data_IF_482543658910
#
_entry.id   IF_482543658910
#
_cell.length_a   1.000
_cell.length_b   1.000
_cell.length_c   1.000
_cell.angle_alpha   90.00
_cell.angle_beta   90.00
_cell.angle_gamma   90.00
#
_symmetry.space_group_name_H-M   'P 1'
#
loop_
_entity.id
_entity.type
_entity.pdbx_description
1 polymer ?
#
# COMPACT_ATOMS: atom_id res chain seq x y z
N UNK A 1 -7.91 24.18 -45.06
CA UNK A 1 -9.47 24.83 -44.61
C UNK A 1 -8.69 26.04 -44.04
N UNK A 2 -9.13 27.16 -44.45
CA UNK A 2 -9.42 28.76 -44.03
C UNK A 2 -10.10 29.00 -43.25
N UNK A 3 -9.03 29.51 -41.96
CA UNK A 3 -9.95 30.23 -40.60
C UNK A 3 -10.81 30.89 -41.62
N UNK A 4 -12.23 30.35 -40.62
CA UNK A 4 -13.26 31.33 -40.67
C UNK A 4 -12.98 32.71 -39.97
N UNK A 5 -13.34 33.82 -41.36
CA UNK A 5 -13.57 35.18 -40.88
C UNK A 5 -14.38 35.83 -39.52
N UNK A 6 -14.26 36.33 -38.43
CA UNK A 6 -15.29 36.77 -37.78
C UNK A 6 -16.59 37.00 -38.43
N UNK A 7 -17.25 37.26 -37.54
CA UNK A 7 -18.68 37.84 -37.80
C UNK A 7 -19.58 36.89 -38.98
N UNK A 8 -19.13 36.03 -38.74
CA UNK A 8 -19.70 34.60 -39.85
C UNK A 8 -21.21 33.63 -38.83
N UNK A 9 -21.13 34.57 -37.46
CA UNK A 9 -22.38 33.64 -36.49
C UNK A 9 -21.66 32.04 -36.22
N UNK A 10 -20.60 32.01 -36.11
CA UNK A 10 -20.12 30.50 -36.18
C UNK A 10 -18.71 30.31 -35.82
N UNK A 11 -18.31 29.47 -34.70
CA UNK A 11 -16.86 29.54 -34.34
C UNK A 11 -15.67 29.79 -34.91
N UNK A 12 -14.60 30.11 -34.68
CA UNK A 12 -13.56 30.85 -35.62
C UNK A 12 -12.57 29.53 -36.11
N UNK A 13 -12.78 27.96 -36.28
CA UNK A 13 -12.36 26.82 -36.46
C UNK A 13 -12.14 26.95 -38.23
N UNK A 14 -10.72 26.62 -38.51
CA UNK A 14 -10.56 26.47 -39.34
C UNK A 14 -11.97 25.40 -40.58
N UNK A 15 -12.74 26.29 -41.82
CA UNK A 15 -13.18 24.96 -42.30
C UNK A 15 -12.78 24.92 -43.45
N UNK A 16 -13.37 23.78 -43.93
CA UNK A 16 -13.73 23.32 -45.74
C UNK A 16 -13.88 24.21 -46.68
N UNK A 17 -13.12 24.27 -47.49
CA UNK A 17 -13.56 25.24 -48.77
C UNK A 17 -14.32 24.34 -49.48
N UNK A 18 -14.83 25.29 -50.22
CA UNK A 18 -15.75 24.86 -51.84
C UNK A 18 -17.58 24.84 -51.39
N UNK A 19 -18.27 23.84 -52.36
CA UNK A 19 -19.60 24.26 -52.64
C UNK A 19 -19.89 22.63 -52.96
N UNK A 20 -21.50 22.47 -52.89
CA UNK A 20 -21.93 21.41 -53.71
C UNK A 20 -21.75 20.04 -52.48
N UNK A 21 -20.90 19.75 -51.72
CA UNK A 21 -20.97 18.77 -50.91
C UNK A 21 -20.70 18.83 -49.41
N UNK A 22 -21.93 17.78 -48.42
CA UNK A 22 -21.92 17.97 -46.95
C UNK A 22 -21.04 18.36 -46.49
N UNK A 23 -19.43 18.00 -47.00
CA UNK A 23 -18.25 18.27 -46.40
C UNK A 23 -18.12 19.60 -46.53
N UNK A 24 -18.30 20.60 -47.51
CA UNK A 24 -18.35 21.73 -47.36
C UNK A 24 -18.68 22.88 -46.61
N UNK A 25 -17.67 23.52 -45.85
CA UNK A 25 -18.47 24.62 -44.83
C UNK A 25 -18.15 24.22 -43.63
N UNK A 26 -17.80 22.70 -43.40
CA UNK A 26 -17.69 22.02 -42.03
C UNK A 26 -16.10 22.22 -41.59
N UNK A 27 -16.13 21.99 -39.86
CA UNK A 27 -14.95 22.49 -39.36
C UNK A 27 -13.97 21.46 -39.84
N UNK A 28 -12.53 21.63 -39.98
CA UNK A 28 -11.27 20.78 -40.49
C UNK A 28 -10.65 20.43 -39.35
N UNK A 29 -9.42 21.09 -39.56
CA UNK A 29 -8.06 20.39 -38.71
C UNK A 29 -7.97 20.33 -36.97
N UNK A 30 -8.93 20.65 -36.49
CA UNK A 30 -9.09 20.79 -35.03
C UNK A 30 -9.39 19.47 -34.25
N UNK A 31 -8.44 19.00 -33.31
CA UNK A 31 -8.72 17.51 -32.46
C UNK A 31 -10.27 17.49 -32.14
N UNK A 32 -11.13 18.14 -32.00
CA UNK A 32 -12.34 18.50 -31.84
C UNK A 32 -13.01 18.49 -32.63
N UNK A 33 -12.42 18.37 -34.00
CA UNK A 33 -13.32 18.12 -35.22
C UNK A 33 -13.63 16.89 -35.80
N UNK A 34 -14.93 16.38 -35.96
CA UNK A 34 -14.53 15.00 -36.72
C UNK A 34 -14.03 14.86 -37.93
N UNK A 35 -13.16 13.47 -37.58
CA UNK A 35 -11.88 13.05 -39.03
C UNK A 35 -10.81 14.16 -38.80
N UNK A 36 -10.90 15.48 -37.77
CA UNK A 36 -9.84 16.32 -37.37
C UNK A 36 -8.31 15.56 -37.05
N UNK A 37 -7.25 16.25 -37.00
CA UNK A 37 -6.17 15.64 -36.71
C UNK A 37 -5.96 15.56 -34.92
N UNK A 38 -5.76 14.34 -34.28
CA UNK A 38 -5.17 14.13 -33.08
C UNK A 38 -4.58 14.90 -32.69
N UNK A 39 -4.81 15.59 -30.64
CA UNK A 39 -3.99 16.32 -30.46
C UNK A 39 -2.37 14.99 -30.11
N UNK A 40 -1.54 15.78 -29.83
CA UNK A 40 -0.26 14.95 -30.15
C UNK A 40 0.15 13.82 -30.78
N UNK A 41 0.40 13.74 -32.19
CA UNK A 41 -0.09 12.66 -32.87
C UNK A 41 0.78 11.16 -32.39
N UNK A 42 1.30 10.16 -32.28
CA UNK A 42 1.97 9.62 -31.63
C UNK A 42 3.16 9.35 -32.94
N UNK A 43 4.02 9.53 -32.67
CA UNK A 43 5.33 9.94 -32.94
C UNK A 43 6.12 8.95 -33.14
N UNK A 44 7.08 8.49 -34.18
CA UNK A 44 8.25 7.41 -34.91
C UNK A 44 9.36 7.65 -33.55
N UNK A 45 9.84 8.33 -33.29
CA UNK A 45 10.85 9.48 -32.46
C UNK A 45 10.31 9.21 -31.08
N UNK A 46 9.17 8.34 -30.29
CA UNK A 46 8.90 8.10 -29.40
C UNK A 46 10.20 7.21 -28.57
N UNK A 47 10.55 7.44 -27.07
CA UNK A 47 11.84 6.38 -26.80
C UNK A 47 11.25 4.73 -26.41
N UNK A 48 11.35 4.07 -27.54
CA UNK A 48 10.22 3.23 -27.18
C UNK A 48 11.71 1.83 -26.17
N UNK A 49 12.84 2.30 -26.43
CA UNK A 49 14.03 1.27 -25.89
C UNK A 49 14.63 2.18 -24.21
N UNK A 50 14.62 1.41 -23.61
CA UNK A 50 15.00 1.70 -21.97
C UNK A 50 16.86 0.98 -21.80
N UNK A 51 17.90 1.52 -21.72
CA UNK A 51 18.84 1.04 -21.61
C UNK A 51 19.00 0.79 -20.08
N UNK A 52 19.22 -0.30 -19.48
CA UNK A 52 19.37 -0.86 -18.27
C UNK A 52 21.08 -1.38 -17.81
N UNK A 53 21.26 -1.26 -16.90
CA UNK A 53 22.90 -1.37 -16.58
C UNK A 53 23.19 -2.69 -16.27
N UNK A 54 24.26 -3.20 -16.86
CA UNK A 54 24.67 -4.82 -17.19
C UNK A 54 24.24 -5.30 -16.01
N UNK A 55 25.17 -4.40 -14.86
CA UNK A 55 25.21 -5.20 -13.28
C UNK A 55 23.70 -5.52 -12.41
N UNK A 56 22.99 -4.50 -12.80
CA UNK A 56 21.82 -4.38 -12.13
C UNK A 56 21.12 -5.88 -12.83
N UNK A 57 20.79 -5.59 -14.72
CA UNK A 57 20.56 -6.92 -14.84
C UNK A 57 21.20 -8.34 -14.20
N UNK A 58 22.01 -8.31 -14.28
CA UNK A 58 22.81 -9.93 -13.53
C UNK A 58 22.53 -10.02 -12.24
N UNK A 59 22.25 -9.10 -11.30
CA UNK A 59 21.81 -9.26 -10.07
C UNK A 59 20.34 -9.87 -10.10
N UNK A 60 19.37 -9.03 -10.95
CA UNK A 60 18.21 -9.09 -10.77
C UNK A 60 18.05 -10.67 -11.47
N UNK A 61 18.98 -11.69 -12.22
CA UNK A 61 18.76 -12.57 -12.92
C UNK A 61 18.91 -13.19 -11.26
N UNK A 62 20.32 -13.00 -10.76
CA UNK A 62 20.24 -13.63 -9.75
C UNK A 62 19.52 -14.00 -8.57
N UNK A 63 19.18 -12.89 -8.62
CA UNK A 63 17.73 -13.19 -7.51
C UNK A 63 16.52 -13.94 -8.00
N UNK A 64 15.97 -13.82 -9.23
CA UNK A 64 15.17 -14.72 -9.82
C UNK A 64 15.04 -16.51 -9.58
N UNK A 65 16.21 -16.44 -9.56
CA UNK A 65 16.98 -18.07 -9.62
C UNK A 65 17.14 -18.33 -8.27
N UNK A 66 17.46 -17.49 -6.98
CA UNK A 66 17.58 -17.49 -5.93
C UNK A 66 16.02 -17.57 -5.84
N UNK A 67 15.33 -17.01 -5.66
CA UNK A 67 13.96 -17.29 -5.52
C UNK A 67 13.16 -18.22 -6.20
N UNK A 68 13.46 -18.92 -6.92
CA UNK A 68 13.48 -20.66 -7.85
C UNK A 68 13.54 -21.63 -6.65
N UNK A 69 14.52 -21.06 -5.63
CA UNK A 69 14.85 -22.58 -5.28
C UNK A 69 14.41 -22.33 -3.51
N UNK A 70 13.08 -21.25 -3.46
CA UNK A 70 12.31 -21.29 -2.09
C UNK A 70 10.60 -21.79 -2.20
N UNK A 71 10.39 -22.88 -2.18
CA UNK A 71 9.12 -23.53 -1.98
C UNK A 71 7.95 -22.62 -2.04
N UNK A 72 8.21 -21.65 -0.81
CA UNK A 72 7.08 -20.80 -0.34
C UNK A 72 6.57 -19.49 -1.89
N UNK A 73 8.13 -19.14 -2.30
CA UNK A 73 7.66 -17.97 -3.27
C UNK A 73 7.21 -18.73 -4.39
N UNK A 74 7.53 -19.89 -4.74
CA UNK A 74 6.90 -20.55 -6.05
C UNK A 74 5.15 -21.09 -6.36
N UNK A 75 5.12 -21.46 -4.50
CA UNK A 75 3.47 -21.74 -4.62
C UNK A 75 3.05 -20.26 -3.96
N UNK A 76 3.36 -19.17 -3.65
CA UNK A 76 3.00 -17.88 -3.79
C UNK A 76 2.60 -17.53 -5.50
N UNK A 77 3.43 -18.00 -6.08
CA UNK A 77 3.54 -17.63 -7.47
C UNK A 77 2.40 -18.43 -8.27
N UNK A 78 1.82 -19.13 -7.50
CA UNK A 78 0.42 -20.05 -8.07
C UNK A 78 0.76 -21.44 -8.76
N UNK A 79 2.25 -22.14 -8.93
CA UNK A 79 2.89 -23.07 -9.05
C UNK A 79 2.27 -24.07 -8.59
N UNK A 80 1.75 -25.58 -9.14
CA UNK A 80 1.46 -26.59 -8.03
C UNK A 80 2.60 -27.81 -8.66
N UNK A 81 3.86 -27.07 -6.92
CA UNK A 81 4.49 -28.47 -6.38
C UNK A 81 4.31 -29.21 -5.43
N UNK A 82 3.18 -29.30 -4.90
CA UNK A 82 3.07 -29.82 -3.89
C UNK A 82 3.16 -31.60 -3.70
N UNK A 83 3.49 -32.52 -5.25
CA UNK A 83 4.06 -33.40 -5.25
C UNK A 83 5.86 -33.54 -5.82
N UNK A 84 6.29 -32.66 -5.79
CA UNK A 84 7.54 -32.36 -6.55
C UNK A 84 8.47 -32.89 -4.99
N UNK A 85 9.66 -33.60 -5.47
CA UNK A 85 10.06 -34.33 -4.33
C UNK A 85 10.98 -33.54 -3.53
N UNK A 86 11.79 -32.31 -4.48
CA UNK A 86 12.72 -31.06 -3.83
C UNK A 86 12.36 -30.09 -4.62
N UNK A 87 12.83 -28.64 -4.17
CA UNK A 87 13.07 -27.75 -5.02
C UNK A 87 14.01 -26.86 -4.48
N UNK A 88 15.37 -26.90 -4.95
CA UNK A 88 15.39 -26.46 -6.58
C UNK A 88 15.39 -28.04 -7.32
N UNK A 89 14.59 -28.22 -8.08
CA UNK A 89 14.13 -29.61 -8.94
C UNK A 89 15.42 -29.74 -10.28
N UNK A 90 16.79 -30.85 -9.35
CA UNK A 90 17.84 -31.18 -10.54
C UNK A 90 17.74 -32.77 -10.92
N UNK A 91 17.67 -32.65 -12.55
CA UNK A 91 17.41 -34.02 -13.04
C UNK A 91 18.94 -34.72 -14.00
N UNK A 92 19.06 -35.94 -14.38
CA UNK A 92 19.85 -36.40 -14.77
C UNK A 92 19.92 -35.25 -16.54
N UNK A 93 21.05 -35.31 -17.04
CA UNK A 93 21.31 -34.83 -18.49
C UNK A 93 20.84 -36.04 -19.56
N UNK A 94 20.18 -36.90 -19.40
CA UNK A 94 19.80 -37.64 -20.20
C UNK A 94 18.35 -37.16 -20.60
N UNK A 95 17.52 -35.88 -19.45
CA UNK A 95 16.55 -35.43 -19.94
C UNK A 95 17.21 -34.50 -21.39
N UNK A 96 18.33 -34.45 -21.73
CA UNK A 96 18.69 -33.06 -23.03
C UNK A 96 18.66 -34.28 -24.14
N UNK A 97 18.55 -35.49 -23.85
CA UNK A 97 18.56 -36.50 -24.91
C UNK A 97 17.25 -36.82 -25.25
N UNK A 98 16.16 -36.15 -25.00
CA UNK A 98 14.60 -36.29 -25.25
C UNK A 98 14.05 -35.60 -26.84
N UNK A 99 13.95 -36.63 -27.80
CA UNK A 99 13.84 -36.02 -28.93
C UNK A 99 11.96 -36.00 -28.86
N UNK A 100 11.26 -36.70 -28.57
CA UNK A 100 9.74 -37.50 -28.90
C UNK A 100 8.86 -36.51 -27.74
N UNK A 101 8.10 -35.46 -28.05
CA UNK A 101 7.19 -34.72 -26.77
C UNK A 101 6.83 -35.62 -25.95
N UNK A 102 5.81 -36.47 -26.66
CA UNK A 102 5.67 -38.02 -25.86
C UNK A 102 6.60 -38.03 -24.21
N UNK A 103 8.12 -38.60 -24.63
CA UNK A 103 8.60 -39.01 -24.14
C UNK A 103 8.89 -37.77 -22.96
N UNK A 104 8.94 -36.27 -23.47
CA UNK A 104 9.14 -35.71 -22.31
C UNK A 104 7.93 -35.38 -21.16
N UNK A 105 6.68 -35.64 -21.91
CA UNK A 105 5.67 -35.68 -20.71
C UNK A 105 5.57 -36.30 -19.53
N UNK A 106 6.25 -37.89 -20.34
CA UNK A 106 6.40 -39.02 -19.63
C UNK A 106 7.59 -38.78 -18.62
N UNK A 107 8.47 -38.36 -18.93
CA UNK A 107 9.28 -37.33 -18.16
C UNK A 107 8.58 -36.23 -16.93
N UNK A 108 7.67 -35.37 -17.21
CA UNK A 108 7.22 -34.32 -16.70
C UNK A 108 6.34 -34.99 -15.25
N UNK A 109 5.65 -36.41 -16.08
CA UNK A 109 5.01 -37.22 -15.30
C UNK A 109 5.61 -37.81 -13.83
N UNK A 110 6.62 -38.64 -14.32
CA UNK A 110 7.62 -38.94 -13.34
C UNK A 110 7.90 -38.44 -12.75
N UNK A 111 8.61 -37.13 -12.68
CA UNK A 111 9.01 -35.53 -11.73
C UNK A 111 8.02 -35.40 -11.19
N UNK A 112 6.44 -35.87 -11.09
CA UNK A 112 5.35 -34.52 -10.85
C UNK A 112 5.18 -33.62 -11.15
N UNK A 113 5.99 -32.78 -12.06
CA UNK A 113 6.17 -31.26 -12.65
C UNK A 113 4.63 -31.43 -13.91
N UNK A 114 4.02 -32.64 -14.22
CA UNK A 114 2.79 -32.72 -15.19
C UNK A 114 1.84 -31.60 -14.16
N UNK A 115 1.46 -31.98 -13.28
CA UNK A 115 0.50 -30.76 -12.41
C UNK A 115 0.13 -29.59 -12.80
N UNK A 116 1.29 -29.36 -13.00
CA UNK A 116 1.58 -27.55 -13.14
C UNK A 116 1.46 -27.66 -14.35
N UNK A 117 1.95 -28.01 -15.27
CA UNK A 117 1.57 -27.94 -16.77
C UNK A 117 0.26 -28.14 -16.75
N UNK A 118 -0.60 -28.98 -16.70
CA UNK A 118 -2.49 -29.58 -16.49
C UNK A 118 -2.76 -28.44 -16.21
N UNK A 119 -2.38 -27.71 -14.68
CA UNK A 119 -3.14 -26.23 -14.62
C UNK A 119 -2.88 -25.19 -15.61
N UNK A 120 -2.09 -25.09 -16.57
CA UNK A 120 -1.92 -24.38 -17.83
C UNK A 120 -2.56 -24.96 -18.77
N UNK A 121 -2.58 -26.20 -19.35
CA UNK A 121 -3.41 -26.37 -20.46
C UNK A 121 -4.59 -26.00 -20.17
N UNK A 122 -5.24 -26.08 -18.80
CA UNK A 122 -7.05 -25.72 -18.10
C UNK A 122 -7.07 -24.66 -18.13
N UNK A 123 -5.81 -23.11 -18.09
CA UNK A 123 -5.96 -22.23 -18.17
C UNK A 123 -6.36 -21.12 -19.61
N UNK A 124 -6.00 -22.39 -20.93
CA UNK A 124 -5.78 -21.61 -21.93
C UNK A 124 -7.16 -21.24 -22.55
N UNK A 125 -7.28 -19.70 -22.36
CA UNK A 125 -8.55 -19.00 -22.67
C UNK A 125 -8.44 -17.95 -23.96
N UNK A 126 -9.58 -17.73 -24.42
CA UNK A 126 -10.04 -16.80 -25.43
C UNK A 126 -9.66 -14.98 -24.88
N UNK A 127 -8.80 -14.02 -25.10
CA UNK A 127 -8.58 -13.10 -24.88
C UNK A 127 -9.88 -12.15 -24.95
N UNK A 128 -9.60 -11.58 -23.64
CA UNK A 128 -10.91 -10.74 -23.92
C UNK A 128 -10.41 -9.10 -24.60
N UNK A 129 -11.25 -8.23 -25.35
CA UNK A 129 -11.05 -7.07 -26.08
C UNK A 129 -10.51 -7.31 -27.09
N UNK A 130 -9.42 -6.43 -27.58
CA UNK A 130 -9.44 -5.94 -28.95
C UNK A 130 -8.29 -6.74 -29.58
N UNK A 131 -7.24 -7.62 -28.26
CA UNK A 131 -6.06 -8.05 -28.44
C UNK A 131 -6.74 -9.32 -29.62
N UNK A 132 -7.77 -9.82 -29.60
CA UNK A 132 -8.40 -11.04 -30.77
C UNK A 132 -8.21 -10.67 -31.89
N UNK A 133 -8.27 -9.66 -32.27
CA UNK A 133 -8.08 -9.46 -33.74
C UNK A 133 -6.37 -9.19 -34.32
N UNK A 134 -5.91 -8.96 -32.97
CA UNK A 134 -4.47 -9.00 -33.62
C UNK A 134 -3.51 -9.81 -33.21
N UNK A 135 -3.61 -11.07 -33.95
CA UNK A 135 -3.09 -12.26 -33.88
C UNK A 135 -2.71 -12.96 -32.21
N UNK A 136 -3.16 -12.12 -31.30
CA UNK A 136 -3.41 -13.04 -29.62
C UNK A 136 -4.44 -13.35 -29.00
N UNK A 137 -4.72 -14.03 -29.90
CA UNK A 137 -6.52 -15.42 -29.46
C UNK A 137 -6.53 -15.48 -28.35
N UNK A 138 -5.52 -16.09 -27.66
CA UNK A 138 -5.32 -16.89 -26.29
C UNK A 138 -4.75 -16.35 -25.83
N UNK A 139 -4.99 -16.80 -24.24
CA UNK A 139 -4.01 -16.30 -23.07
C UNK A 139 -3.91 -17.44 -22.31
N UNK A 140 -2.35 -17.72 -22.02
CA UNK A 140 -2.05 -19.53 -21.02
C UNK A 140 -1.34 -18.91 -19.81
N UNK A 141 -1.34 -19.47 -18.62
CA UNK A 141 -0.47 -19.22 -17.89
C UNK A 141 1.11 -19.79 -17.91
N UNK A 142 2.09 -19.40 -17.22
CA UNK A 142 3.04 -19.66 -17.33
C UNK A 142 3.13 -20.62 -16.34
N UNK A 143 3.82 -22.00 -17.12
CA UNK A 143 4.15 -23.23 -16.53
C UNK A 143 5.82 -23.62 -16.03
N UNK A 144 6.85 -24.32 -15.80
CA UNK A 144 7.51 -24.71 -15.83
C UNK A 144 8.86 -24.63 -16.92
N UNK A 145 9.99 -24.07 -16.37
CA UNK A 145 11.40 -23.30 -16.64
C UNK A 145 11.70 -24.61 -16.99
N UNK A 146 12.59 -25.37 -18.04
CA UNK A 146 13.57 -26.00 -18.09
C UNK A 146 14.80 -25.79 -18.49
N UNK A 147 15.97 -25.53 -17.70
CA UNK A 147 17.24 -24.91 -17.83
C UNK A 147 17.97 -26.57 -18.07
N UNK A 148 18.92 -25.98 -19.78
CA UNK A 148 19.15 -27.16 -20.16
C UNK A 148 21.37 -26.21 -20.34
N UNK A 149 22.14 -27.10 -20.55
CA UNK A 149 23.66 -26.35 -20.87
C UNK A 149 23.85 -26.90 -21.97
N UNK A 150 23.70 -28.31 -22.77
CA UNK A 150 23.28 -28.50 -24.33
C UNK A 150 22.35 -28.70 -24.89
N UNK A 151 21.85 -28.70 -26.32
CA UNK A 151 21.01 -29.12 -26.43
C UNK A 151 20.41 -30.39 -27.57
N UNK A 152 20.27 -31.05 -27.13
CA UNK A 152 20.59 -32.39 -28.25
C UNK A 152 19.38 -33.21 -28.27
N UNK A 153 18.08 -32.13 -28.98
CA UNK A 153 16.88 -32.65 -29.23
C UNK A 153 15.61 -32.15 -28.20
N UNK A 154 16.20 -31.90 -26.94
CA UNK A 154 14.93 -30.75 -26.06
C UNK A 154 14.53 -29.84 -26.18
N UNK A 155 14.91 -28.98 -27.14
CA UNK A 155 13.67 -28.02 -27.88
C UNK A 155 12.76 -28.47 -28.48
N UNK A 156 13.19 -29.52 -29.71
CA UNK A 156 12.30 -30.41 -30.27
C UNK A 156 10.80 -31.16 -29.13
N UNK A 157 11.59 -31.62 -27.98
CA UNK A 157 10.79 -32.19 -27.42
C UNK A 157 10.02 -31.25 -26.42
N UNK A 158 10.48 -30.60 -25.54
CA UNK A 158 9.49 -29.89 -24.78
C UNK A 158 8.97 -28.53 -25.92
N UNK A 159 9.43 -27.91 -26.48
CA UNK A 159 8.33 -26.43 -27.75
C UNK A 159 7.27 -26.31 -27.11
N UNK A 160 6.53 -27.53 -27.60
CA UNK A 160 4.91 -27.94 -27.60
C UNK A 160 4.25 -27.88 -26.86
N UNK A 161 4.99 -28.28 -25.50
CA UNK A 161 3.79 -28.36 -24.33
C UNK A 161 3.11 -27.43 -23.60
N UNK A 162 2.21 -26.97 -23.77
CA UNK A 162 1.84 -26.07 -23.10
C UNK A 162 2.27 -25.46 -21.51
N UNK A 163 2.54 -23.90 -21.89
CA UNK A 163 3.04 -23.01 -20.53
C UNK A 163 4.44 -23.91 -20.33
N UNK A 164 5.10 -24.65 -20.83
CA UNK A 164 6.65 -24.64 -20.95
C UNK A 164 7.10 -24.25 -21.38
N UNK A 165 8.46 -23.32 -20.98
CA UNK A 165 9.77 -22.83 -22.10
C UNK A 165 10.79 -23.34 -21.39
N UNK A 166 11.78 -23.38 -22.43
CA UNK A 166 13.11 -23.66 -22.68
C UNK A 166 14.18 -22.31 -22.29
N UNK A 167 15.48 -22.69 -21.40
CA UNK A 167 16.96 -21.48 -21.56
C UNK A 167 18.05 -22.95 -21.54
N UNK A 168 18.85 -21.94 -22.34
CA UNK A 168 20.43 -22.19 -22.31
C UNK A 168 20.66 -21.67 -20.52
N UNK A 169 21.78 -22.02 -19.77
CA UNK A 169 22.23 -21.77 -18.44
C UNK A 169 23.20 -20.35 -19.02
N UNK A 170 23.62 -20.30 -20.50
CA UNK A 170 24.80 -19.24 -20.79
C UNK A 170 23.92 -18.07 -21.24
N UNK A 171 22.61 -18.72 -21.26
CA UNK A 171 21.62 -17.30 -21.98
C UNK A 171 20.53 -17.18 -20.94
N UNK A 172 20.76 -17.33 -19.57
CA UNK A 172 19.63 -17.03 -18.78
C UNK A 172 18.61 -15.95 -19.07
N UNK A 173 17.53 -15.67 -19.27
CA UNK A 173 16.87 -14.57 -20.05
C UNK A 173 15.91 -14.00 -18.29
N UNK A 174 15.94 -12.91 -17.75
CA UNK A 174 15.23 -12.49 -16.70
C UNK A 174 13.65 -12.37 -17.12
N UNK A 175 13.13 -12.27 -18.04
CA UNK A 175 12.07 -12.45 -18.65
C UNK A 175 11.47 -13.95 -18.91
N UNK A 176 12.06 -14.29 -18.38
CA UNK A 176 11.09 -15.94 -18.47
C UNK A 176 12.00 -16.32 -17.13
N UNK A 177 12.69 -16.05 -16.41
CA UNK A 177 12.72 -16.47 -14.94
C UNK A 177 11.63 -15.64 -13.75
N UNK A 178 11.35 -14.66 -14.39
CA UNK A 178 10.65 -13.56 -13.70
C UNK A 178 9.13 -13.04 -14.64
N UNK A 179 8.34 -13.99 -15.11
CA UNK A 179 7.71 -13.47 -16.09
C UNK A 179 6.88 -12.59 -15.49
N UNK A 180 5.90 -10.82 -16.13
CA UNK A 180 5.35 -10.33 -14.93
C UNK A 180 6.11 -9.59 -13.92
N UNK A 181 7.43 -9.48 -13.52
CA UNK A 181 8.05 -9.06 -12.90
C UNK A 181 7.85 -10.21 -11.72
N UNK A 182 7.32 -11.04 -11.45
CA UNK A 182 7.16 -11.80 -10.08
C UNK A 182 8.03 -13.26 -10.06
N UNK A 183 8.93 -13.12 -8.92
CA UNK A 183 9.76 -14.16 -8.55
C UNK A 183 9.09 -15.48 -8.28
N UNK A 184 10.29 -16.40 -8.14
CA UNK A 184 9.54 -18.01 -7.82
C UNK A 184 8.74 -18.49 -8.76
N UNK A 185 9.23 -18.57 -10.30
CA UNK A 185 9.08 -19.57 -11.32
C UNK A 185 9.54 -20.48 -10.83
N UNK A 186 8.90 -21.83 -10.90
CA UNK A 186 9.26 -23.24 -11.39
C UNK A 186 10.44 -23.53 -12.27
N UNK A 187 11.29 -23.81 -11.60
CA UNK A 187 12.57 -24.63 -12.39
C UNK A 187 12.89 -25.69 -12.61
N UNK A 188 13.04 -26.20 -13.77
CA UNK A 188 13.74 -27.96 -13.98
C UNK A 188 15.11 -27.79 -14.30
N UNK A 189 16.00 -28.07 -13.85
CA UNK A 189 17.70 -27.70 -14.04
C UNK A 189 17.81 -29.31 -14.81
N UNK A 190 18.65 -29.42 -15.16
CA UNK A 190 19.66 -30.28 -15.97
C UNK A 190 20.88 -30.45 -14.60
N UNK A 191 21.68 -31.25 -14.67
CA UNK A 191 22.75 -31.85 -13.61
C UNK A 191 23.82 -30.20 -14.10
N UNK A 192 24.44 -31.12 -15.48
CA UNK A 192 25.32 -30.07 -16.02
C UNK A 192 25.04 -28.53 -15.86
N UNK A 193 23.88 -27.71 -16.34
CA UNK A 193 23.23 -26.64 -16.29
C UNK A 193 23.43 -25.71 -15.42
N UNK A 194 22.97 -26.70 -13.71
CA UNK A 194 23.34 -26.47 -12.56
C UNK A 194 24.44 -26.30 -12.15
N UNK A 195 25.70 -27.25 -12.39
CA UNK A 195 26.62 -27.20 -12.36
C UNK A 195 27.63 -26.17 -12.72
N UNK A 196 26.78 -25.69 -14.17
CA UNK A 196 27.31 -24.40 -14.55
C UNK A 196 26.86 -23.11 -14.37
N UNK A 197 26.49 -22.67 -13.29
CA UNK A 197 25.66 -22.11 -12.82
C UNK A 197 27.29 -21.31 -11.51
N UNK A 198 27.72 -21.89 -11.07
CA UNK A 198 28.82 -21.47 -10.43
C UNK A 198 29.76 -20.64 -11.54
N UNK A 199 30.24 -21.35 -12.59
CA UNK A 199 31.12 -21.03 -13.48
C UNK A 199 30.04 -19.47 -14.03
N UNK A 200 28.75 -19.43 -14.00
CA UNK A 200 28.33 -18.11 -14.70
C UNK A 200 28.28 -17.45 -13.80
N UNK A 201 27.88 -17.34 -12.14
CA UNK A 201 27.98 -16.05 -11.49
C UNK A 201 28.93 -16.25 -10.45
N UNK A 202 29.61 -17.14 -10.32
CA UNK A 202 30.80 -17.35 -9.25
C UNK A 202 30.01 -17.43 -7.97
N UNK A 203 31.10 -16.81 -7.01
CA UNK A 203 30.84 -17.23 -6.03
C UNK A 203 30.56 -16.19 -4.78
N UNK A 204 30.66 -15.72 -3.77
CA UNK A 204 30.83 -14.86 -2.72
C UNK A 204 32.21 -14.36 -2.37
N UNK A 205 33.21 -15.40 -2.97
CA UNK A 205 34.74 -15.64 -2.68
C UNK A 205 35.22 -15.15 -3.77
N UNK A 206 34.92 -16.08 -5.45
CA UNK A 206 35.35 -15.93 -6.13
C UNK A 206 34.59 -15.37 -7.37
N UNK A 207 35.45 -14.83 -8.06
CA UNK A 207 34.87 -14.06 -9.48
C UNK A 207 34.46 -14.88 -10.40
N UNK A 208 33.09 -14.64 -11.07
CA UNK A 208 32.37 -15.09 -12.56
C UNK A 208 33.54 -15.50 -13.54
N UNK A 209 33.61 -17.14 -13.84
CA UNK A 209 34.21 -17.29 -15.40
C UNK A 209 34.10 -16.67 -16.61
N UNK A 210 32.54 -17.11 -16.88
CA UNK A 210 31.94 -16.83 -18.23
C UNK A 210 31.81 -14.66 -17.67
N UNK A 211 30.81 -14.40 -17.01
CA UNK A 211 30.71 -13.21 -16.79
C UNK A 211 32.40 -12.42 -16.22
N UNK A 212 33.26 -11.98 -16.55
CA UNK A 212 34.60 -11.37 -16.46
C UNK A 212 34.09 -10.21 -15.61
N UNK A 213 34.73 -10.18 -14.13
CA UNK A 213 34.50 -9.03 -13.28
C UNK A 213 33.57 -9.00 -12.72
N UNK A 214 32.44 -10.15 -13.02
CA UNK A 214 31.37 -9.95 -11.65
C UNK A 214 31.47 -11.10 -10.87
N UNK A 215 31.15 -10.52 -9.67
CA UNK A 215 30.87 -11.17 -8.36
C UNK A 215 29.30 -10.85 -8.03
N UNK A 216 28.50 -12.13 -6.98
CA UNK A 216 27.29 -12.15 -6.45
C UNK A 216 27.31 -10.90 -5.65
N UNK A 217 26.45 -9.84 -5.49
CA UNK A 217 26.40 -8.99 -4.92
C UNK A 217 26.03 -9.50 -3.25
N UNK A 218 26.91 -8.72 -2.40
CA UNK A 218 26.88 -9.00 -0.94
C UNK A 218 25.45 -9.14 0.07
N UNK A 219 24.77 -9.26 0.74
CA UNK A 219 23.75 -9.24 1.22
C UNK A 219 23.87 -8.12 2.27
N UNK A 220 22.68 -6.79 2.75
CA UNK A 220 23.15 -5.91 3.87
C UNK A 220 22.72 -6.67 5.46
N UNK A 221 22.19 -7.69 5.55
CA UNK A 221 22.02 -8.50 6.33
C UNK A 221 22.56 -9.77 6.17
N UNK A 222 23.30 -10.50 7.03
CA UNK A 222 24.11 -11.89 7.29
C UNK A 222 22.60 -13.16 7.26
N UNK A 223 22.08 -12.56 8.54
CA UNK A 223 20.74 -13.36 8.66
C UNK A 223 19.36 -12.45 8.85
N UNK A 224 18.70 -13.00 7.57
CA UNK A 224 17.16 -12.62 7.17
C UNK A 224 16.47 -12.76 8.66
N UNK A 225 15.80 -13.70 9.20
CA UNK A 225 15.27 -13.89 10.29
C UNK A 225 15.46 -13.15 11.69
N UNK A 226 15.02 -12.22 11.65
CA UNK A 226 15.08 -11.00 12.89
C UNK A 226 14.44 -11.03 13.95
N UNK A 227 13.32 -12.37 13.79
CA UNK A 227 12.82 -12.79 15.31
C UNK A 227 13.49 -13.67 16.25
N UNK A 228 14.45 -14.54 15.54
CA UNK A 228 15.32 -14.96 15.89
C UNK A 228 16.52 -14.57 16.53
N UNK A 229 16.54 -13.42 15.55
CA UNK A 229 17.74 -12.17 16.29
C UNK A 229 17.11 -11.77 17.30
N UNK A 230 16.38 -11.02 17.59
CA UNK A 230 15.38 -10.07 18.54
C UNK A 230 15.34 -11.31 19.90
N UNK A 231 15.09 -12.64 19.89
CA UNK A 231 14.50 -13.80 20.63
C UNK A 231 15.87 -14.13 21.35
N UNK A 232 16.59 -13.78 20.92
CA UNK A 232 18.34 -14.32 21.22
C UNK A 232 18.72 -13.77 22.65
N UNK A 233 19.19 -14.44 23.62
CA UNK A 233 19.41 -14.22 24.84
C UNK A 233 20.18 -13.10 24.74
N UNK A 234 21.16 -12.48 24.07
CA UNK A 234 22.21 -11.71 24.41
C UNK A 234 21.36 -9.81 23.91
N UNK A 235 20.50 -9.82 23.34
CA UNK A 235 19.47 -9.52 23.22
C UNK A 235 18.51 -9.02 24.32
N UNK A 236 17.90 -10.10 24.50
CA UNK A 236 16.79 -10.09 25.54
C UNK A 236 17.33 -9.87 27.18
N UNK A 237 18.56 -9.99 27.07
CA UNK A 237 19.11 -9.79 28.18
C UNK A 237 19.40 -8.16 28.90
N UNK A 238 20.00 -7.88 27.56
CA UNK A 238 19.84 -5.95 27.68
C UNK A 238 18.27 -5.19 27.14
N UNK A 239 17.83 -5.40 26.92
CA UNK A 239 16.27 -5.20 26.44
C UNK A 239 15.95 -4.89 28.21
N UNK A 240 15.24 -3.56 28.49
CA UNK A 240 14.00 -3.41 29.09
C UNK A 240 12.83 -3.96 29.68
N UNK A 241 11.90 -4.51 30.15
CA UNK A 241 10.80 -5.01 30.33
C UNK A 241 9.83 -3.71 29.32
N UNK A 242 9.11 -4.47 28.52
CA UNK A 242 7.98 -3.57 27.53
C UNK A 242 7.22 -2.97 29.02
N UNK A 243 7.00 -1.51 28.87
CA UNK A 243 6.25 -0.60 29.45
C UNK A 243 4.65 -1.20 29.11
N UNK A 244 3.94 -0.84 30.40
CA UNK A 244 2.53 -1.46 29.75
C UNK A 244 1.38 -0.95 28.73
N UNK A 245 0.80 -1.33 27.71
CA UNK A 245 0.55 -1.13 26.63
C UNK A 245 -0.69 0.23 26.91
N UNK A 246 -0.29 1.22 27.10
CA UNK A 246 -1.00 2.39 26.58
C UNK A 246 -1.92 2.38 25.47
N UNK A 247 -2.69 1.83 25.63
CA UNK A 247 -3.53 2.00 24.45
C UNK A 247 -4.91 3.32 24.89
N UNK A 248 -4.53 4.27 25.01
CA UNK A 248 -5.31 5.65 25.20
C UNK A 248 -6.34 5.88 23.95
N UNK A 249 -7.91 4.99 24.52
CA UNK A 249 -8.49 5.59 23.33
C UNK A 249 -9.07 6.75 23.69
N UNK A 250 -9.84 7.49 22.74
CA UNK A 250 -9.62 8.86 23.02
C UNK A 250 -11.54 8.67 23.37
N UNK A 251 -11.47 8.91 24.62
CA UNK A 251 -13.05 8.63 25.55
C UNK A 251 -13.29 10.19 25.46
N UNK A 252 -14.67 10.49 25.24
CA UNK A 252 -15.31 11.44 24.84
C UNK A 252 -15.61 12.22 26.05
N UNK A 253 -14.68 13.88 26.35
CA UNK A 253 -14.16 14.10 27.46
C UNK A 253 -15.79 14.37 27.74
N UNK A 254 -16.04 13.92 28.81
CA UNK A 254 -17.44 14.81 29.51
C UNK A 254 -17.25 15.92 29.99
N UNK A 255 -18.08 16.97 30.05
CA UNK A 255 -18.26 18.22 30.68
C UNK A 255 -18.16 18.02 32.50
N UNK A 256 -17.30 18.21 32.87
CA UNK A 256 -17.32 18.07 34.69
C UNK A 256 -18.36 18.86 35.60
N UNK A 257 -18.21 19.79 34.71
CA UNK A 257 -19.76 20.74 35.34
C UNK A 257 -21.24 20.00 35.31
N UNK A 258 -20.68 19.83 34.39
CA UNK A 258 -22.32 19.00 33.70
C UNK A 258 -22.69 17.72 34.45
N UNK A 259 -21.43 16.44 34.46
CA UNK A 259 -21.09 15.37 35.01
C UNK A 259 -20.24 15.39 36.42
N UNK A 260 -21.15 14.65 37.35
CA UNK A 260 -20.74 14.67 38.72
C UNK A 260 -19.67 13.96 38.66
N UNK A 261 -19.71 12.60 38.33
CA UNK A 261 -18.60 11.63 38.61
C UNK A 261 -17.08 12.31 37.89
N UNK A 262 -17.31 12.63 37.08
CA UNK A 262 -15.45 13.56 36.16
C UNK A 262 -15.46 14.67 37.11
N UNK A 263 -16.64 15.47 37.88
CA UNK A 263 -16.07 16.66 38.83
C UNK A 263 -15.61 16.28 39.79
N UNK A 264 -16.11 15.01 40.48
CA UNK A 264 -15.68 14.26 41.57
C UNK A 264 -14.12 14.23 41.58
N UNK A 265 -13.59 13.41 40.19
CA UNK A 265 -12.13 12.85 39.64
C UNK A 265 -11.40 14.32 39.76
N UNK A 266 -11.92 15.04 39.50
CA UNK A 266 -11.19 16.89 39.45
C UNK A 266 -11.02 17.42 40.81
N UNK A 267 -11.86 17.36 41.51
CA UNK A 267 -11.93 18.13 42.74
C UNK A 267 -12.96 17.32 43.89
N UNK A 268 -11.97 16.65 44.41
CA UNK A 268 -12.74 15.92 45.76
C UNK A 268 -13.76 16.42 46.88
N UNK A 269 -13.12 17.44 47.04
CA UNK A 269 -14.17 18.74 47.70
C UNK A 269 -15.73 19.26 47.08
N UNK A 270 -15.53 18.97 45.85
CA UNK A 270 -17.14 19.40 45.53
C UNK A 270 -17.65 18.99 45.90
N UNK A 271 -18.60 17.33 46.55
CA UNK A 271 -19.07 16.75 47.62
C UNK A 271 -19.55 17.95 48.74
N UNK A 272 -18.52 17.89 49.36
CA UNK A 272 -18.87 18.87 50.40
C UNK A 272 -19.37 19.88 50.40
N UNK A 273 -18.63 20.76 49.52
CA UNK A 273 -18.85 21.91 49.04
C UNK A 273 -20.72 22.30 48.87
N UNK A 274 -20.79 21.27 47.73
CA UNK A 274 -22.59 21.38 47.53
C UNK A 274 -23.64 20.97 48.45
N UNK A 275 -22.53 19.61 49.31
CA UNK A 275 -23.67 19.34 50.65
C UNK A 275 -23.90 20.63 51.56
N UNK A 276 -22.55 21.72 51.55
CA UNK A 276 -22.65 23.17 52.76
C UNK A 276 -23.79 23.90 52.04
N UNK A 277 -23.72 24.05 50.44
CA UNK A 277 -24.61 25.10 49.96
C UNK A 277 -26.10 24.87 49.89
N UNK A 278 -26.36 23.14 50.13
CA UNK A 278 -27.57 23.12 50.00
C UNK A 278 -27.93 22.65 51.42
N UNK A 279 -27.20 22.69 52.63
CA UNK A 279 -27.65 22.47 54.24
C UNK A 279 -27.78 24.22 54.50
N UNK A 280 -27.18 25.01 53.49
CA UNK A 280 -27.67 26.89 53.96
C UNK A 280 -28.76 26.77 52.76
N UNK A 281 -29.16 26.61 51.83
CA UNK A 281 -29.85 26.75 51.06
C UNK A 281 -31.50 26.26 52.18
N UNK A 282 -31.12 24.89 52.49
CA UNK A 282 -32.56 24.87 52.95
C UNK A 282 -32.85 25.54 54.08
N UNK A 283 -31.37 25.77 55.27
CA UNK A 283 -31.79 27.00 56.17
C UNK A 283 -31.72 28.61 55.81
N UNK A 284 -31.62 28.79 54.50
CA UNK A 284 -32.29 29.75 54.02
C UNK A 284 -33.71 30.09 53.54
N UNK A 285 -34.26 29.12 52.86
CA UNK A 285 -35.43 28.54 52.61
C UNK A 285 -36.88 28.62 54.06
N UNK A 286 -35.68 27.88 54.68
CA UNK A 286 -36.55 27.78 56.38
C UNK A 286 -36.53 29.16 57.03
N UNK A 287 -35.75 30.19 56.82
CA UNK A 287 -35.50 31.72 57.84
C UNK A 287 -36.35 32.35 56.26
N UNK A 288 -36.84 31.86 55.47
CA UNK A 288 -37.38 32.84 54.11
C UNK A 288 -39.03 32.53 54.63
N UNK A 289 -39.53 31.69 54.86
CA UNK A 289 -40.95 31.18 55.16
C UNK A 289 -41.28 31.36 56.71
N UNK A 290 -40.33 32.19 57.32
CA UNK A 290 -41.00 32.16 58.74
C UNK A 290 -40.93 33.99 58.45
N UNK A 291 -42.13 34.16 59.49
CA UNK A 291 -42.67 35.74 59.43
C UNK A 291 -41.54 36.34 59.59
N UNK A 292 -41.92 38.09 58.94
CA UNK A 292 -40.80 38.82 59.14
C UNK A 292 -40.92 39.25 60.23
N UNK A 293 -41.83 39.63 61.14
CA UNK A 293 -41.50 39.62 63.27
C UNK A 293 -40.75 38.84 63.61
N UNK A 294 -40.65 37.24 63.65
CA UNK A 294 -40.35 36.46 63.88
C UNK A 294 -38.27 36.63 63.22
N UNK A 295 -38.08 36.64 62.20
CA UNK A 295 -37.05 37.57 61.61
C UNK A 295 -35.86 38.22 62.26
N UNK A 296 -36.70 39.54 62.56
CA UNK A 296 -35.86 40.40 63.55
C UNK A 296 -36.16 40.07 64.78
N UNK A 297 -36.53 39.11 65.26
CA UNK A 297 -36.27 38.56 66.39
C UNK A 297 -35.15 37.88 66.83
N UNK A 298 -34.26 37.00 65.87
CA UNK A 298 -33.29 36.57 65.92
C UNK A 298 -32.35 37.20 65.41
N UNK A 299 -32.19 38.62 65.05
CA UNK A 299 -30.96 39.61 64.82
C UNK A 299 -30.56 40.12 66.14
N UNK A 300 -29.57 40.30 66.71
CA UNK A 300 -29.08 40.58 67.83
C UNK A 300 -29.47 42.01 67.82
N UNK A 301 -29.79 43.12 68.72
CA UNK A 301 -29.88 44.76 68.41
C UNK A 301 -28.61 45.27 67.98
N UNK A 302 -27.03 44.92 68.68
CA UNK A 302 -26.06 45.22 68.03
C UNK A 302 -26.04 45.36 66.70
N UNK A 303 -26.24 44.60 66.20
CA UNK A 303 -26.38 44.37 64.89
C UNK A 303 -28.06 44.73 64.24
N UNK A 304 -28.98 44.96 64.39
CA UNK A 304 -29.97 46.13 64.08
C UNK A 304 -29.47 47.13 64.11
N UNK A 305 -28.74 48.27 64.89
CA UNK A 305 -28.02 49.01 65.13
C UNK A 305 -26.75 49.87 63.84
N UNK A 306 -26.10 48.71 63.77
CA UNK A 306 -25.38 48.35 63.05
C UNK A 306 -25.58 48.84 61.73
N UNK A 307 -26.78 48.06 61.14
CA UNK A 307 -27.33 48.08 59.49
C UNK A 307 -28.00 49.29 60.11
N UNK A 308 -28.35 49.58 60.83
CA UNK A 308 -29.22 51.35 60.79
C UNK A 308 -28.34 52.34 60.69
N UNK A 309 -26.79 52.34 61.34
CA UNK A 309 -26.02 53.07 61.24
C UNK A 309 -25.44 53.05 59.35
N UNK A 310 -25.27 52.10 59.25
CA UNK A 310 -24.94 51.79 57.77
C UNK A 310 -25.86 52.25 56.59
N UNK A 311 -27.16 52.04 56.82
CA UNK A 311 -28.19 52.76 56.21
C UNK A 311 -28.15 54.33 55.59
N UNK A 312 -27.84 54.88 57.45
CA UNK A 312 -27.88 55.78 56.98
C UNK A 312 -26.66 56.72 56.94
N UNK A 313 -25.35 56.50 57.02
CA UNK A 313 -24.08 56.41 56.40
C UNK A 313 -24.58 56.77 54.70
N UNK A 314 -25.18 55.79 54.37
CA UNK A 314 -25.54 55.45 52.90
C UNK A 314 -26.53 56.42 52.32
N UNK A 315 -27.60 56.60 52.65
CA UNK A 315 -28.45 57.92 52.43
C UNK A 315 -27.81 59.04 52.80
N UNK A 316 -27.18 59.54 53.76
CA UNK A 316 -26.19 60.73 53.76
C UNK A 316 -25.54 61.29 52.43
N UNK A 317 -24.83 59.72 52.00
CA UNK A 317 -23.78 59.78 50.83
C UNK A 317 -24.74 60.32 49.40
N UNK A 318 -25.90 59.47 49.49
CA UNK A 318 -26.75 59.64 48.42
C UNK A 318 -27.47 60.91 48.50
N UNK A 319 -28.14 61.18 49.40
CA UNK A 319 -28.45 62.74 49.76
C UNK A 319 -27.00 63.83 48.87
N UNK A 320 -25.98 63.65 49.49
CA UNK A 320 -24.92 64.59 49.11
C UNK A 320 -24.33 64.43 47.81
N UNK A 321 -24.40 63.15 47.07
CA UNK A 321 -24.24 62.62 45.77
C UNK A 321 -25.57 63.53 44.69
N UNK A 322 -26.92 63.46 45.21
CA UNK A 322 -27.42 64.53 44.28
C UNK A 322 -27.73 65.35 44.79
N UNK A 323 -27.26 66.41 46.33
CA UNK A 323 -27.33 67.90 46.39
C UNK A 323 -26.34 68.26 45.56
N UNK A 324 -25.13 67.15 45.25
CA UNK A 324 -24.18 67.87 44.47
C UNK A 324 -24.39 67.91 42.68
N UNK A 325 -24.83 66.93 42.12
CA UNK A 325 -25.46 66.71 41.11
C UNK A 325 -26.64 68.00 41.11
N UNK A 326 -27.63 68.66 41.70
CA UNK A 326 -28.26 69.56 41.63
C UNK A 326 -27.45 70.95 41.55
N UNK A 327 -26.62 71.11 42.08
CA UNK A 327 -25.33 72.33 41.78
C UNK A 327 -24.53 72.42 40.86
N UNK A 328 -25.18 71.58 39.83
CA UNK A 328 -24.04 71.26 38.67
C UNK A 328 -25.46 71.30 37.70
N UNK A 329 -26.29 72.00 37.48
CA UNK A 329 -27.36 72.83 36.62
C UNK A 329 -27.96 73.20 36.82
#
# INVERSE_FOLDING_TARGET
GRPTRTSRAVARIPRVSGGGTHRAGQAAFGNMCRKGRMFAPTKTWRRWHRKTNKNQRRFAVASAIAASALPALLMARGHHISKVPEVPLVVSDDLEKLTKTKQAVLALKKLHALTDVLRVKRSKKLRAGQGKMRNRRHVQRRGPLIVYAHDKGLSRAFRNIPGVELCSVHTLNLLKLAPGGHLGRFIIWTRSAFAALNKTFGTFRRKAVYKHGYTLPRPLIHNSDLARLINSDEIQAVLSKAGPKKTRRATRKKNPLKNLGVLLKLNPYALTLRRKEILRSNAGKKKNAMSPADRKKRISEAKLKDIHDHKLKRAKASAAYYKNVLNFC
#
